data_IF_721659341385
#
_entry.id   IF_721659341385
#
_cell.length_a   1.000
_cell.length_b   1.000
_cell.length_c   1.000
_cell.angle_alpha   90.00
_cell.angle_beta   90.00
_cell.angle_gamma   90.00
#
_symmetry.space_group_name_H-M   'P 1'
#
loop_
_entity.id
_entity.type
_entity.pdbx_description
1 polymer ?
#
# COMPACT_ATOMS: atom_id res chain seq x y z
N UNK A 1 -26.61 -4.89 -0.27
CA UNK A 1 -26.34 -4.36 -1.76
C UNK A 1 -25.60 -5.57 -2.16
N UNK A 2 -26.14 -6.31 -3.75
CA UNK A 2 -25.51 -6.93 -4.41
C UNK A 2 -23.97 -6.22 -5.04
N UNK A 3 -22.90 -6.63 -4.73
CA UNK A 3 -21.39 -5.82 -5.54
C UNK A 3 -21.43 -6.71 -6.75
N UNK A 4 -21.27 -5.71 -7.33
CA UNK A 4 -21.19 -5.62 -9.18
C UNK A 4 -20.02 -6.45 -8.95
N UNK A 5 -20.14 -8.06 -9.10
CA UNK A 5 -18.70 -8.84 -9.76
C UNK A 5 -19.07 -9.03 -11.40
N UNK A 6 -18.01 -8.91 -11.46
CA UNK A 6 -18.13 -9.29 -13.21
C UNK A 6 -18.12 -11.19 -13.49
N UNK A 7 -18.39 -11.49 -14.76
CA UNK A 7 -18.48 -12.84 -15.04
C UNK A 7 -17.53 -13.78 -14.59
N UNK A 8 -16.35 -13.14 -13.95
CA UNK A 8 -15.60 -14.08 -13.42
C UNK A 8 -15.31 -13.66 -11.85
N UNK A 9 -16.27 -13.32 -11.55
CA UNK A 9 -15.64 -13.18 -9.71
C UNK A 9 -15.08 -12.58 -9.30
N UNK A 10 -14.11 -11.25 -10.11
CA UNK A 10 -12.90 -10.79 -9.82
C UNK A 10 -13.02 -9.29 -9.77
N UNK A 11 -14.19 -9.01 -10.15
CA UNK A 11 -14.36 -7.61 -10.00
C UNK A 11 -14.97 -6.60 -8.66
N UNK A 12 -14.57 -6.28 -7.96
CA UNK A 12 -15.80 -5.33 -7.25
C UNK A 12 -15.41 -3.50 -7.62
N UNK A 13 -16.32 -3.24 -8.08
CA UNK A 13 -16.31 -1.88 -8.38
C UNK A 13 -16.39 -1.07 -7.21
N UNK A 14 -15.52 0.47 -6.43
CA UNK A 14 -15.92 1.14 -5.53
C UNK A 14 -15.73 0.61 -4.46
N UNK A 15 -14.60 -0.60 -3.70
CA UNK A 15 -14.11 -0.73 -2.60
C UNK A 15 -13.07 -0.29 -1.94
N UNK A 16 -13.41 0.86 -1.47
CA UNK A 16 -12.83 1.72 -0.75
C UNK A 16 -12.84 1.43 0.77
N UNK A 17 -14.00 1.00 1.18
CA UNK A 17 -13.84 0.18 1.75
C UNK A 17 -13.08 -1.13 2.68
N UNK A 18 -11.99 -1.18 3.58
CA UNK A 18 -11.56 -2.70 3.74
C UNK A 18 -12.41 -3.27 4.25
N UNK A 19 -13.39 -2.90 5.22
CA UNK A 19 -14.26 -3.60 5.76
C UNK A 19 -15.38 -4.68 5.30
N UNK A 20 -15.82 -3.81 3.62
CA UNK A 20 -16.53 -4.72 2.33
C UNK A 20 -15.40 -5.86 2.14
N UNK A 21 -14.25 -5.37 1.80
CA UNK A 21 -13.00 -6.34 1.39
C UNK A 21 -13.08 -7.88 1.97
N UNK A 22 -13.18 -7.79 3.62
CA UNK A 22 -12.82 -8.22 4.48
C UNK A 22 -14.02 -9.14 4.51
N UNK A 23 -15.05 -8.81 4.14
CA UNK A 23 -16.50 -9.59 4.63
C UNK A 23 -16.49 -10.46 3.14
N UNK A 24 -16.30 -10.03 1.78
CA UNK A 24 -16.03 -10.59 0.70
C UNK A 24 -15.13 -11.46 0.68
N UNK A 25 -13.73 -11.37 0.97
CA UNK A 25 -12.91 -12.48 1.26
C UNK A 25 -13.92 -13.52 2.34
N UNK A 26 -14.10 -13.19 3.68
CA UNK A 26 -14.12 -14.17 4.52
C UNK A 26 -15.53 -14.97 3.88
N UNK A 27 -16.47 -14.62 2.75
CA UNK A 27 -17.58 -15.46 2.21
C UNK A 27 -17.23 -16.36 1.15
N UNK A 28 -15.25 -15.97 0.74
CA UNK A 28 -14.83 -16.53 -0.02
C UNK A 28 -13.98 -17.90 0.27
N UNK A 29 -13.41 -17.39 1.42
CA UNK A 29 -12.28 -18.25 2.27
C UNK A 29 -12.83 -18.53 3.43
N UNK A 30 -12.66 -19.85 4.08
CA UNK A 30 -12.73 -20.22 5.51
C UNK A 30 -11.46 -19.88 6.70
N UNK A 31 -12.07 -19.30 7.41
CA UNK A 31 -11.24 -18.84 8.64
C UNK A 31 -9.62 -19.53 8.60
N UNK A 32 -10.25 -21.15 8.81
CA UNK A 32 -9.05 -21.88 8.72
C UNK A 32 -7.92 -21.77 8.06
N UNK A 33 -8.32 -21.53 6.85
CA UNK A 33 -7.38 -21.74 5.57
C UNK A 33 -6.53 -20.15 5.18
N UNK A 34 -7.62 -18.80 6.00
CA UNK A 34 -7.02 -18.18 6.10
C UNK A 34 -5.76 -18.28 6.80
N UNK A 35 -5.82 -18.24 8.43
CA UNK A 35 -4.96 -18.58 9.14
C UNK A 35 -4.00 -19.67 9.11
N UNK A 36 -3.87 -20.28 8.45
CA UNK A 36 -2.66 -21.49 7.84
C UNK A 36 -2.04 -20.46 6.62
N UNK A 37 -2.49 -19.59 5.64
CA UNK A 37 -2.20 -19.01 4.81
C UNK A 37 -1.13 -17.15 5.58
N UNK A 38 -1.34 -17.21 6.36
CA UNK A 38 -1.37 -15.84 6.93
C UNK A 38 -0.07 -16.25 7.43
N UNK A 39 0.20 -17.07 8.30
CA UNK A 39 1.36 -18.43 9.28
C UNK A 39 2.42 -18.49 8.03
N UNK A 40 1.56 -19.02 7.07
CA UNK A 40 2.91 -19.91 5.65
C UNK A 40 3.26 -18.33 5.34
N UNK A 41 2.55 -17.89 4.82
CA UNK A 41 3.33 -16.04 4.30
C UNK A 41 3.95 -15.42 5.15
N UNK A 42 3.53 -15.37 6.19
CA UNK A 42 5.11 -14.66 7.77
C UNK A 42 5.91 -15.55 7.43
N UNK A 43 6.19 -16.81 7.43
CA UNK A 43 7.12 -17.82 7.95
C UNK A 43 8.39 -17.75 6.77
N UNK A 44 7.20 -18.39 5.39
CA UNK A 44 8.20 -17.64 3.94
C UNK A 44 9.28 -16.43 3.82
N UNK A 45 8.20 -15.26 4.20
CA UNK A 45 8.61 -14.31 4.38
C UNK A 45 10.28 -13.66 4.99
N UNK A 46 10.00 -14.55 6.31
CA UNK A 46 11.49 -14.55 7.03
C UNK A 46 12.70 -15.35 6.54
N UNK A 47 11.81 -16.48 6.10
CA UNK A 47 12.75 -17.54 5.75
C UNK A 47 13.56 -16.72 4.03
N UNK A 48 13.03 -15.90 3.05
CA UNK A 48 13.50 -15.33 2.28
C UNK A 48 14.07 -14.24 2.61
N UNK A 49 13.48 -13.75 3.30
CA UNK A 49 14.75 -12.30 3.95
C UNK A 49 16.10 -12.89 4.45
N UNK A 50 16.26 -14.00 5.50
CA UNK A 50 17.72 -14.03 5.55
C UNK A 50 18.05 -14.84 4.47
N UNK A 51 17.59 -15.70 3.53
CA UNK A 51 18.51 -15.82 2.34
C UNK A 51 18.70 -15.39 1.94
N UNK A 52 18.02 -13.90 0.95
CA UNK A 52 18.70 -13.11 0.24
C UNK A 52 18.99 -12.11 0.87
N UNK A 53 19.28 -11.38 2.43
CA UNK A 53 19.67 -10.80 2.75
C UNK A 53 19.13 -9.50 3.02
N UNK A 54 17.38 -9.18 2.54
CA UNK A 54 16.62 -8.13 2.63
C UNK A 54 15.80 -8.33 3.80
N UNK A 55 15.28 -6.92 3.75
CA UNK A 55 13.96 -7.23 4.78
C UNK A 55 13.05 -8.27 5.20
N UNK A 56 12.07 -8.92 6.02
CA UNK A 56 10.88 -9.50 5.54
C UNK A 56 9.73 -8.81 5.20
N UNK A 57 9.83 -7.24 5.12
CA UNK A 57 9.08 -6.49 4.41
C UNK A 57 9.16 -6.78 3.06
N UNK A 58 10.64 -6.36 2.55
CA UNK A 58 10.88 -6.64 0.78
C UNK A 58 10.74 -8.34 0.41
N UNK A 59 11.12 -9.01 1.08
CA UNK A 59 10.49 -10.49 0.85
C UNK A 59 9.03 -10.85 0.50
N UNK A 60 8.35 -10.42 1.88
CA UNK A 60 6.68 -10.26 1.54
C UNK A 60 6.28 -9.53 -0.11
N UNK A 61 6.75 -8.47 -0.01
CA UNK A 61 6.73 -8.22 -1.30
C UNK A 61 6.89 -8.83 -2.49
N UNK A 62 8.16 -9.53 -2.77
CA UNK A 62 8.62 -10.45 -3.40
C UNK A 62 7.38 -11.35 -4.07
N UNK A 63 7.16 -12.22 -2.95
CA UNK A 63 6.02 -13.40 -2.64
C UNK A 63 4.52 -12.87 -3.08
N UNK A 64 4.03 -11.96 -2.69
CA UNK A 64 3.03 -11.14 -3.12
C UNK A 64 3.33 -10.98 -4.55
N UNK A 65 3.97 -10.22 -5.37
CA UNK A 65 4.04 -10.36 -6.74
C UNK A 65 4.45 -11.71 -7.35
N UNK A 66 5.01 -12.57 -6.66
CA UNK A 66 4.76 -14.36 -7.55
C UNK A 66 3.34 -14.44 -7.61
N UNK A 67 2.24 -14.29 -6.01
CA UNK A 67 1.08 -14.50 -5.94
C UNK A 67 0.42 -14.05 -7.04
N UNK A 68 0.76 -12.61 -7.24
CA UNK A 68 -0.27 -12.13 -8.07
C UNK A 68 0.20 -12.56 -9.59
N UNK A 69 1.57 -12.86 -9.86
CA UNK A 69 1.88 -13.40 -11.61
C UNK A 69 1.08 -14.81 -11.35
N UNK A 70 0.92 -15.26 -10.81
CA UNK A 70 0.69 -16.74 -10.67
C UNK A 70 -0.88 -16.88 -10.88
N UNK A 71 -1.25 -16.20 -10.02
CA UNK A 71 -3.00 -15.95 -9.42
C UNK A 71 -3.85 -15.03 -9.92
N UNK A 72 -3.13 -14.12 -10.87
CA UNK A 72 -4.10 -12.86 -11.22
C UNK A 72 -3.27 -12.87 -12.88
N UNK A 73 -4.40 -14.08 -13.85
CA UNK A 73 -4.62 -13.86 -15.43
C UNK A 73 -4.92 -12.36 -16.29
N UNK A 74 -5.46 -11.60 -15.41
CA UNK A 74 -5.60 -10.18 -15.94
C UNK A 74 -4.40 -8.93 -15.63
N UNK A 75 -3.75 -9.15 -15.40
CA UNK A 75 -2.53 -8.04 -14.00
C UNK A 75 -2.48 -7.47 -15.30
N UNK A 76 -2.48 -6.20 -15.84
CA UNK A 76 -1.73 -5.57 -16.56
C UNK A 76 -0.73 -4.57 -16.00
N UNK A 77 -0.79 -4.12 -14.63
CA UNK A 77 -0.12 -3.71 -13.74
C UNK A 77 1.72 -3.80 -14.03
N UNK A 78 2.47 -3.40 -14.26
CA UNK A 78 3.93 -3.41 -14.42
C UNK A 78 4.76 -1.45 -14.12
N UNK A 79 5.79 -1.74 -13.71
CA UNK A 79 6.87 -0.58 -14.29
C UNK A 79 6.33 0.27 -15.25
N UNK A 80 5.44 1.56 -15.08
CA UNK A 80 5.51 2.45 -16.37
C UNK A 80 3.97 2.73 -16.32
N UNK A 81 3.18 1.57 -15.39
CA UNK A 81 1.75 1.96 -15.28
C UNK A 81 1.67 2.53 -14.50
N UNK A 82 0.90 4.05 -15.28
CA UNK A 82 0.66 5.20 -13.51
C UNK A 82 -0.82 5.39 -12.88
N UNK A 83 -1.82 4.43 -13.61
CA UNK A 83 -3.32 4.56 -13.07
C UNK A 83 -3.23 4.23 -12.03
N UNK A 84 -2.82 3.42 -10.96
CA UNK A 84 -3.14 3.90 -9.54
C UNK A 84 -2.27 5.03 -8.74
N UNK A 85 -1.54 5.73 -9.25
CA UNK A 85 -0.60 6.76 -8.95
C UNK A 85 -1.33 7.91 -8.62
N UNK A 86 -2.66 7.97 -8.66
CA UNK A 86 -3.82 8.84 -8.70
C UNK A 86 -4.52 9.19 -7.46
N UNK A 87 -4.66 7.83 -6.83
CA UNK A 87 -5.50 7.10 -6.10
C UNK A 87 -5.62 7.74 -4.82
N UNK A 88 -4.36 8.01 -4.15
CA UNK A 88 -4.45 8.48 -2.94
C UNK A 88 -3.99 7.30 -1.71
N UNK A 89 -2.89 7.09 -1.52
CA UNK A 89 -2.42 5.60 -1.15
C UNK A 89 -1.84 5.63 0.08
N UNK A 90 -2.02 4.85 1.01
CA UNK A 90 -1.88 5.06 2.42
C UNK A 90 -0.65 3.89 3.09
N UNK A 91 0.11 4.05 3.85
CA UNK A 91 0.94 2.82 4.42
C UNK A 91 1.05 3.04 5.71
N UNK A 92 1.75 2.05 6.21
CA UNK A 92 1.91 1.48 7.57
C UNK A 92 3.09 2.31 8.02
N UNK A 93 3.62 2.54 9.26
CA UNK A 93 5.40 2.90 9.55
C UNK A 93 6.42 2.14 9.01
N UNK A 94 6.01 0.89 9.16
CA UNK A 94 7.10 -0.29 8.58
C UNK A 94 6.99 -0.22 6.92
N UNK A 95 6.05 0.01 6.64
CA UNK A 95 6.20 0.32 4.61
C UNK A 95 6.63 1.67 4.56
N UNK A 96 6.90 2.42 5.35
CA UNK A 96 7.49 3.85 5.08
C UNK A 96 8.83 4.00 5.40
N UNK A 97 8.92 3.26 6.24
CA UNK A 97 10.42 2.84 6.79
C UNK A 97 11.07 2.21 5.44
N UNK A 98 10.39 1.73 4.75
CA UNK A 98 11.18 0.83 3.79
C UNK A 98 10.77 1.48 2.37
N UNK A 99 10.35 2.61 2.16
CA UNK A 99 10.62 3.17 1.41
C UNK A 99 11.22 4.79 1.55
N UNK A 100 11.39 4.64 2.37
CA UNK A 100 12.66 5.83 2.80
C UNK A 100 13.90 5.07 2.93
N UNK A 101 14.30 3.74 2.90
CA UNK A 101 15.40 2.98 2.94
C UNK A 101 15.56 3.04 1.25
N UNK A 102 14.56 2.61 0.40
CA UNK A 102 14.85 2.30 -1.06
C UNK A 102 15.57 3.92 -1.89
N UNK A 103 14.43 5.18 -1.09
CA UNK A 103 14.97 6.51 -1.72
C UNK A 103 16.40 6.35 -1.08
N UNK A 104 16.97 6.01 0.01
CA UNK A 104 18.64 6.29 0.15
C UNK A 104 18.88 5.59 -0.56
N UNK A 105 18.81 3.99 -0.73
CA UNK A 105 19.99 2.99 -1.21
C UNK A 105 19.57 3.34 -3.31
N UNK A 106 18.72 4.07 -3.55
CA UNK A 106 18.57 4.99 -5.19
C UNK A 106 19.45 6.08 -5.35
N UNK A 107 19.25 6.68 -4.01
CA UNK A 107 19.64 8.25 -4.16
C UNK A 107 19.14 9.57 -4.56
N UNK A 108 17.54 9.03 -3.99
CA UNK A 108 16.54 10.00 -4.33
C UNK A 108 15.89 10.46 -3.31
N UNK A 109 16.01 11.99 -3.55
CA UNK A 109 15.90 13.48 -2.98
C UNK A 109 14.62 13.49 -2.81
N UNK A 110 14.44 13.34 -1.20
CA UNK A 110 13.15 13.26 -0.67
C UNK A 110 12.67 15.06 -0.81
N UNK A 111 13.15 15.89 -0.48
CA UNK A 111 13.38 17.10 -0.67
C UNK A 111 12.79 17.80 -1.81
N UNK A 112 13.19 17.44 -3.44
CA UNK A 112 12.68 17.14 -4.12
C UNK A 112 10.96 17.01 -4.33
N UNK A 113 11.42 15.45 -3.86
CA UNK A 113 9.97 15.09 -4.40
C UNK A 113 8.61 15.64 -3.40
N UNK A 114 9.19 16.21 -2.24
CA UNK A 114 8.23 17.36 -1.57
C UNK A 114 7.93 18.33 -2.60
N UNK A 115 9.09 18.97 -2.98
CA UNK A 115 8.77 20.41 -4.21
C UNK A 115 7.85 20.32 -4.85
N UNK A 116 8.14 19.08 -5.61
CA UNK A 116 7.23 18.58 -7.05
C UNK A 116 5.50 18.69 -6.34
N UNK A 117 5.53 17.73 -5.28
CA UNK A 117 4.15 17.58 -4.53
C UNK A 117 3.46 18.45 -3.63
N UNK A 118 4.19 19.67 -3.29
CA UNK A 118 3.52 20.97 -2.43
C UNK A 118 2.76 21.45 -2.28
N UNK A 119 1.82 21.55 -3.50
CA UNK A 119 0.44 21.44 -3.63
C UNK A 119 -0.64 20.67 -3.00
N UNK A 120 -0.29 19.06 -3.02
CA UNK A 120 -0.38 18.39 -2.54
C UNK A 120 -0.15 17.99 -1.07
N UNK A 121 1.21 18.17 -0.36
CA UNK A 121 1.32 18.06 0.80
C UNK A 121 0.68 19.36 1.63
N UNK A 122 1.00 20.80 1.31
CA UNK A 122 0.15 21.97 1.81
C UNK A 122 -0.84 21.34 1.92
N UNK A 123 -2.18 21.01 0.77
CA UNK A 123 -3.63 20.26 1.29
C UNK A 123 -3.60 19.56 2.76
N UNK A 124 -2.84 18.48 2.90
CA UNK A 124 -2.57 17.65 3.36
C UNK A 124 -2.25 17.67 5.34
N UNK A 125 -1.29 18.96 4.92
CA UNK A 125 -0.64 20.03 6.21
C UNK A 125 -2.41 20.55 6.41
N UNK A 126 -2.92 21.16 6.12
CA UNK A 126 -3.59 22.43 6.48
C UNK A 126 -4.65 21.71 7.17
N UNK A 127 -5.13 20.01 6.22
CA UNK A 127 -5.90 19.53 7.01
C UNK A 127 -5.73 18.59 8.33
N UNK A 128 -4.25 18.26 8.32
CA UNK A 128 -3.78 18.09 9.79
C UNK A 128 -3.89 19.58 10.84
N UNK A 129 -3.30 20.47 10.43
CA UNK A 129 -3.72 21.80 11.45
C UNK A 129 -5.26 21.87 11.88
N UNK A 130 -6.10 21.44 10.82
CA UNK A 130 -7.65 22.02 11.55
C UNK A 130 -7.79 20.88 12.34
N UNK A 131 -7.45 20.31 13.20
CA UNK A 131 -7.99 18.95 13.81
C UNK A 131 -8.76 18.78 13.66
N UNK A 132 -9.54 18.41 12.46
CA UNK A 132 -10.33 17.17 11.96
C UNK A 132 -9.75 15.97 11.87
N UNK A 133 -9.95 15.04 12.45
CA UNK A 133 -10.15 13.44 12.38
C UNK A 133 -10.78 13.41 11.19
N UNK A 134 -10.25 13.21 9.84
CA UNK A 134 -10.54 12.37 8.91
C UNK A 134 -10.49 10.80 9.06
N UNK A 135 -11.38 10.24 8.24
CA UNK A 135 -11.31 8.96 7.97
C UNK A 135 -10.15 8.60 6.98
N UNK A 136 -10.17 7.12 6.70
CA UNK A 136 -9.18 7.04 5.86
C UNK A 136 -9.49 7.13 3.90
N UNK A 137 -11.38 7.38 3.94
CA UNK A 137 -11.84 7.65 2.82
C UNK A 137 -12.03 9.44 2.48
N UNK A 138 -11.67 10.13 3.20
CA UNK A 138 -11.81 11.54 3.50
C UNK A 138 -10.19 11.97 3.35
N UNK A 139 -9.30 11.48 4.05
CA UNK A 139 -7.74 11.35 3.97
C UNK A 139 -7.23 11.04 1.96
N UNK A 140 -8.29 10.29 1.50
CA UNK A 140 -7.61 9.85 0.35
C UNK A 140 -8.56 10.62 -0.82
N UNK A 141 -9.58 11.36 -0.96
CA UNK A 141 -10.46 12.00 -1.29
C UNK A 141 -9.92 13.58 -1.49
N UNK A 142 -8.61 13.76 -0.33
CA UNK A 142 -7.86 14.82 -0.34
C UNK A 142 -7.27 15.26 -1.67
N UNK A 143 -6.28 14.12 -1.57
CA UNK A 143 -5.30 13.41 -2.78
C UNK A 143 -6.10 12.85 -4.33
N UNK A 144 -7.02 12.60 -4.16
CA UNK A 144 -7.40 11.97 -5.00
C UNK A 144 -7.07 12.60 -7.02
N UNK A 145 -6.93 12.24 -7.73
CA UNK A 145 -6.19 13.12 -9.41
C UNK A 145 -5.19 13.86 -9.32
N UNK A 146 -4.64 13.46 -8.16
CA UNK A 146 -3.09 14.00 -7.86
C UNK A 146 -2.11 12.93 -8.24
N UNK A 147 -1.20 13.59 -8.74
CA UNK A 147 0.30 12.64 -9.36
C UNK A 147 0.64 11.75 -7.92
N UNK A 148 0.85 10.96 -7.40
CA UNK A 148 1.73 10.30 -6.09
C UNK A 148 3.15 11.11 -5.74
N UNK A 149 3.44 11.44 -5.15
CA UNK A 149 4.70 11.90 -4.68
C UNK A 149 5.94 11.00 -5.18
N UNK A 150 5.72 10.00 -5.69
CA UNK A 150 7.18 9.17 -6.08
C UNK A 150 6.92 8.63 -7.45
N UNK A 151 5.49 9.26 -8.41
CA UNK A 151 5.77 9.45 -9.82
C UNK A 151 6.37 10.27 -10.61
N UNK A 152 7.33 9.39 -11.87
CA UNK A 152 8.14 10.34 -12.19
C UNK A 152 7.98 10.52 -13.38
N UNK A 153 8.48 11.59 -14.31
CA UNK A 153 7.53 12.19 -15.27
C UNK A 153 7.32 10.87 -16.63
N UNK A 154 8.58 10.23 -16.68
CA UNK A 154 8.30 8.69 -17.56
C UNK A 154 7.01 7.56 -17.00
N UNK A 155 6.04 8.23 -16.20
CA UNK A 155 4.88 7.55 -15.70
C UNK A 155 5.57 6.26 -14.43
N UNK A 156 6.93 6.28 -14.63
CA UNK A 156 6.93 5.11 -13.48
C UNK A 156 7.06 5.24 -11.69
N UNK A 157 7.56 4.50 -11.14
CA UNK A 157 7.47 4.88 -9.54
C UNK A 157 8.74 4.61 -9.36
N UNK A 158 8.87 5.82 -8.87
CA UNK A 158 10.25 5.73 -8.17
C UNK A 158 11.29 4.69 -6.83
N UNK A 159 9.56 4.13 -6.54
CA UNK A 159 9.61 3.36 -5.37
C UNK A 159 9.19 2.05 -5.42
N UNK A 160 9.13 1.68 -6.80
CA UNK A 160 8.11 0.14 -7.18
C UNK A 160 8.50 -0.84 -6.05
N UNK A 161 8.97 -1.49 -6.17
CA UNK A 161 9.94 -2.83 -5.17
C UNK A 161 9.56 -2.21 -3.71
N UNK A 162 9.30 -1.33 -3.21
CA UNK A 162 9.20 -1.01 -1.68
C UNK A 162 7.16 -0.11 -1.79
N UNK A 163 6.71 -0.36 -2.82
CA UNK A 163 4.97 0.59 -3.08
C UNK A 163 4.57 -0.33 -1.83
N UNK A 164 4.01 0.28 -1.30
CA UNK A 164 2.86 0.27 0.28
C UNK A 164 1.78 -0.79 -0.74
N UNK A 165 1.34 -1.77 0.87
CA UNK A 165 0.29 -2.99 0.48
C UNK A 165 -1.06 -2.13 -0.39
N UNK A 166 -1.33 -0.86 -0.19
CA UNK A 166 -2.22 -0.35 -1.22
C UNK A 166 -2.23 -0.21 -2.02
N UNK A 167 -0.80 0.13 -2.82
CA UNK A 167 -0.69 0.75 -4.16
C UNK A 167 -0.53 -1.23 -5.18
N UNK A 168 -0.03 -2.22 -4.20
CA UNK A 168 -0.52 -3.61 -4.64
C UNK A 168 -2.14 -4.03 -4.93
N UNK A 169 -2.73 -3.68 -3.87
CA UNK A 169 -4.14 -3.71 -3.76
C UNK A 169 -4.56 -3.07 -5.07
N UNK A 170 -4.03 -1.88 -5.45
CA UNK A 170 -4.70 -1.23 -6.55
C UNK A 170 -3.91 -1.43 -7.85
N UNK A 171 -5.07 -2.02 -8.46
CA UNK A 171 -4.72 -2.92 -9.74
C UNK A 171 -5.06 -1.86 -11.07
N UNK A 172 -4.55 -2.00 -11.90
CA UNK A 172 -5.22 -1.56 -13.58
C UNK A 172 -5.83 -3.25 -14.11
N UNK A 173 -6.50 -3.35 -14.54
CA UNK A 173 -7.17 -4.75 -15.36
C UNK A 173 -7.50 -3.42 -16.52
N UNK A 174 -6.74 -4.60 -17.39
CA UNK A 174 -7.98 -4.33 -19.33
C UNK A 174 -7.50 -2.79 -20.10
N UNK A 175 -6.03 -2.90 -20.33
CA UNK A 175 -5.74 -2.05 -21.04
C UNK A 175 -5.40 -0.60 -20.93
N UNK A 176 -5.90 -0.37 -19.03
CA UNK A 176 -6.29 1.00 -18.86
C UNK A 176 -4.56 1.39 -17.72
N UNK A 177 -3.64 1.60 -18.19
CA UNK A 177 -2.38 1.95 -17.63
C UNK A 177 -2.24 3.25 -18.21
N UNK A 178 -2.52 3.52 -18.72
CA UNK A 178 -2.39 5.18 -19.77
C UNK A 178 -3.46 5.71 -19.64
N UNK A 179 -4.61 5.25 -18.91
CA UNK A 179 -6.02 6.48 -18.15
C UNK A 179 -5.68 6.80 -17.36
N UNK A 180 -6.23 8.29 -16.95
CA UNK A 180 -6.53 8.80 -16.09
C UNK A 180 -7.85 8.98 -14.79
N UNK A 181 -8.99 7.70 -15.45
CA UNK A 181 -9.70 7.84 -15.00
C UNK A 181 -9.93 6.65 -14.18
N UNK A 182 -9.92 7.39 -12.82
CA UNK A 182 -9.58 6.44 -11.67
C UNK A 182 -10.73 5.10 -11.27
N UNK A 183 -12.28 5.36 -12.08
CA UNK A 183 -13.14 4.45 -11.90
C UNK A 183 -12.64 3.24 -11.99
N UNK A 184 -11.19 2.83 -12.70
CA UNK A 184 -11.32 1.18 -13.24
C UNK A 184 -10.12 1.09 -11.82
N UNK A 185 -10.01 1.32 -10.98
CA UNK A 185 -8.95 0.76 -10.23
C UNK A 185 -9.41 -0.09 -9.32
N UNK A 186 -8.88 -1.69 -9.26
CA UNK A 186 -9.94 -2.53 -8.91
C UNK A 186 -8.90 -3.18 -8.19
N UNK A 187 -9.47 -4.46 -6.90
CA UNK A 187 -8.71 -4.92 -6.05
C UNK A 187 -8.99 -6.54 -6.96
N UNK A 188 -7.09 -7.50 -6.83
CA UNK A 188 -7.07 -8.36 -7.54
C UNK A 188 -7.30 -8.94 -6.69
N UNK A 189 -8.09 -9.67 -6.54
CA UNK A 189 -8.85 -10.60 -5.20
C UNK A 189 -8.35 -12.22 -4.95
N UNK A 190 -7.55 -12.19 -4.38
CA UNK A 190 -6.38 -12.93 -4.52
C UNK A 190 -6.35 -13.49 -2.50
N UNK A 191 -6.69 -14.74 -1.98
CA UNK A 191 -6.18 -15.31 -0.74
C UNK A 191 -5.59 -14.32 -0.20
N UNK A 192 -3.75 -14.24 -0.77
CA UNK A 192 -3.04 -13.12 0.14
C UNK A 192 -3.04 -11.54 0.22
N UNK A 193 -4.24 -11.52 -0.29
CA UNK A 193 -4.74 -9.81 0.14
C UNK A 193 -5.93 -10.02 1.07
N UNK A 194 -6.23 -11.53 1.32
CA UNK A 194 -7.24 -11.35 2.67
C UNK A 194 -5.98 -11.18 3.82
N UNK A 195 -4.93 -11.44 4.09
CA UNK A 195 -3.51 -11.58 5.18
C UNK A 195 -3.27 -10.79 5.10
N UNK A 196 -2.67 -9.90 3.91
CA UNK A 196 -1.33 -9.18 3.61
C UNK A 196 -1.29 -8.20 4.52
N UNK A 197 -2.69 -7.35 4.93
CA UNK A 197 -2.54 -6.22 6.03
C UNK A 197 -1.83 -7.34 7.44
N UNK A 198 -2.24 -8.18 7.85
CA UNK A 198 -2.09 -8.84 9.27
C UNK A 198 -0.41 -9.26 8.99
N UNK A 199 0.39 -10.04 7.88
CA UNK A 199 1.14 -10.20 7.63
C UNK A 199 1.93 -8.69 7.93
N UNK A 200 1.87 -7.75 7.01
CA UNK A 200 2.05 -6.41 7.44
C UNK A 200 2.63 -5.96 8.80
N UNK A 201 1.19 -5.94 9.44
CA UNK A 201 0.78 -5.77 10.76
C UNK A 201 1.87 -6.83 11.92
N UNK A 202 1.81 -7.99 11.67
CA UNK A 202 2.95 -8.61 12.59
C UNK A 202 3.99 -8.10 12.31
N UNK A 203 4.94 -8.17 11.11
CA UNK A 203 6.05 -7.82 10.62
C UNK A 203 6.48 -6.42 11.71
N UNK A 204 5.51 -6.05 11.57
CA UNK A 204 5.86 -4.44 11.84
C UNK A 204 6.08 -4.55 13.59
N UNK A 205 5.06 -5.90 14.41
CA UNK A 205 4.56 -5.62 15.61
C UNK A 205 5.90 -6.70 16.04
N UNK A 206 6.75 -7.46 15.53
CA UNK A 206 8.17 -7.84 15.50
C UNK A 206 9.53 -7.09 15.62
N UNK A 207 9.02 -6.22 14.71
CA UNK A 207 10.19 -5.28 14.37
C UNK A 207 10.38 -4.17 15.41
N UNK A 208 8.83 -3.82 15.74
CA UNK A 208 8.88 -3.06 17.15
C UNK A 208 9.58 -3.67 18.23
N UNK A 209 10.35 -2.58 19.24
CA UNK A 209 11.66 -2.84 20.89
C UNK A 209 10.11 -3.48 21.17
N UNK A 210 10.52 -5.09 22.41
CA UNK A 210 9.88 -5.31 22.96
C UNK A 210 9.04 -4.71 24.08
N UNK A 211 9.89 -3.38 24.66
CA UNK A 211 9.14 -2.37 25.28
C UNK A 211 8.73 -1.32 24.85
N UNK A 212 8.14 -1.36 23.74
CA UNK A 212 7.46 -0.48 23.22
C UNK A 212 5.80 -1.59 22.64
N UNK A 213 6.10 -2.81 22.65
CA UNK A 213 4.75 -3.27 21.65
C UNK A 213 3.73 -3.09 22.77
N UNK A 214 2.72 -3.28 21.83
CA UNK A 214 1.23 -3.58 22.56
C UNK A 214 0.52 -4.34 22.41
N UNK A 215 -0.82 -5.11 22.93
CA UNK A 215 -1.18 -5.96 22.30
C UNK A 215 -1.33 -5.95 20.50
N UNK A 216 -1.02 -7.10 20.19
CA UNK A 216 -1.20 -7.03 18.88
C UNK A 216 -2.67 -7.57 18.53
N UNK A 217 -3.45 -6.21 17.92
CA UNK A 217 -4.90 -6.82 17.33
C UNK A 217 -5.42 -7.10 15.59
N UNK A 218 -3.65 -7.88 15.07
CA UNK A 218 -4.28 -7.84 13.75
C UNK A 218 -4.42 -6.99 12.76
N UNK A 219 -3.92 -5.51 12.86
CA UNK A 219 -4.42 -4.41 12.20
C UNK A 219 -2.88 -3.65 12.70
N UNK A 220 -2.68 -2.65 11.57
CA UNK A 220 -1.50 -1.28 12.21
C UNK A 220 -2.66 -0.24 11.53
N UNK A 221 -1.91 1.21 12.15
CA UNK A 221 -2.84 2.34 11.89
C UNK A 221 -1.74 2.74 10.67
N UNK A 222 -2.41 2.99 9.49
CA UNK A 222 -2.09 3.48 8.36
C UNK A 222 -2.29 5.01 8.25
N UNK A 223 -1.30 5.58 7.80
CA UNK A 223 -1.68 6.93 6.97
C UNK A 223 -1.35 7.43 5.59
N UNK A 224 -1.57 8.23 5.20
CA UNK A 224 -1.91 8.40 3.93
C UNK A 224 -0.26 8.97 3.51
N UNK A 225 0.11 8.42 2.23
CA UNK A 225 1.82 8.93 2.18
C UNK A 225 1.76 10.14 1.99
N UNK A 226 1.53 11.26 1.88
CA UNK A 226 1.47 12.66 2.06
C UNK A 226 1.75 12.77 3.47
N UNK A 227 0.75 12.49 4.19
CA UNK A 227 0.84 12.80 5.58
C UNK A 227 2.28 12.26 6.34
N UNK A 228 2.70 10.81 5.81
CA UNK A 228 4.03 10.42 6.07
C UNK A 228 4.88 11.33 5.52
N UNK A 229 5.22 11.98 4.33
CA UNK A 229 5.73 12.96 3.93
C UNK A 229 6.16 14.15 5.12
N UNK A 230 4.72 14.88 4.97
CA UNK A 230 4.57 15.93 6.19
C UNK A 230 5.77 15.56 6.96
N UNK A 231 5.16 14.77 7.88
CA UNK A 231 5.83 14.00 9.13
C UNK A 231 6.89 13.69 9.22
N UNK A 232 7.97 13.55 7.71
CA UNK A 232 9.08 13.62 7.44
C UNK A 232 10.09 15.10 7.32
N UNK A 233 9.32 15.55 6.92
CA UNK A 233 9.60 17.21 6.65
C UNK A 233 9.96 17.76 7.89
N UNK A 234 8.95 17.61 8.70
CA UNK A 234 8.77 18.45 9.75
C UNK A 234 9.92 17.84 11.13
N UNK A 235 9.87 16.78 10.81
CA UNK A 235 11.31 16.17 11.56
C UNK A 235 12.61 16.66 11.15
N UNK A 236 12.83 16.75 9.89
CA UNK A 236 14.48 16.76 9.59
C UNK A 236 13.78 18.38 9.37
N UNK A 237 13.19 19.47 9.35
CA UNK A 237 13.38 20.75 9.88
C UNK A 237 14.06 20.79 11.05
N UNK A 238 13.50 20.39 12.24
CA UNK A 238 14.09 19.94 13.71
C UNK A 238 15.04 20.24 14.32
N UNK A 239 15.91 19.33 13.09
CA UNK A 239 17.23 18.63 13.38
C UNK A 239 18.82 19.10 12.76
N UNK A 240 17.45 20.70 12.26
CA UNK A 240 18.93 21.69 11.24
C UNK A 240 18.50 23.27 12.45
#
# INVERSE_FOLDING_TARGET
>A
MALPSDHNGLFIQGMTDPGELRRYLESKFSQPELQSLYAARLEESKSLARAEKITPLRAFWKLMGRAFGEKSQALQCGRGCAHCCYTGVAATQLEWDGILDNAREKGLDLHKILERSRRTVDRVRDAMKSGKELDVADWHRLVVNQPCPFLQEDQSCAVYEDRPLDCRLVVAYRGKCSSKNLEHAQRGVIPEEAVASTVVARLQYEATPKMKRRKFDGTQKVHLLHRWLVAWEDKNRRKQ
#
